data_IF_028384760989
#
_entry.id   IF_028384760989
#
_cell.length_a   1.000
_cell.length_b   1.000
_cell.length_c   1.000
_cell.angle_alpha   90.00
_cell.angle_beta   90.00
_cell.angle_gamma   90.00
#
_symmetry.space_group_name_H-M   'P 1'
#
loop_
_entity.id
_entity.type
_entity.pdbx_description
1 polymer ?
#
# COMPACT_ATOMS: atom_id res chain seq x y z
N UNK A 1 -14.71 26.46 -9.37
CA UNK A 1 -15.84 25.31 -9.94
C UNK A 1 -15.70 24.35 -9.79
N UNK A 2 -16.43 23.71 -8.00
CA UNK A 2 -16.70 22.20 -8.11
C UNK A 2 -17.17 21.37 -9.28
N UNK A 3 -16.17 20.61 -10.16
CA UNK A 3 -16.92 19.74 -11.10
C UNK A 3 -18.09 18.65 -10.22
N UNK A 4 -18.57 18.19 -10.76
CA UNK A 4 -19.85 17.68 -10.18
C UNK A 4 -19.18 16.02 -9.95
N UNK A 5 -19.53 15.33 -8.91
CA UNK A 5 -19.24 13.97 -8.53
C UNK A 5 -18.99 12.83 -9.46
N UNK A 6 -20.13 12.89 -10.57
CA UNK A 6 -19.98 12.55 -11.82
C UNK A 6 -19.18 12.40 -12.47
N UNK A 7 -18.93 14.00 -13.03
CA UNK A 7 -17.47 14.22 -13.47
C UNK A 7 -16.41 14.10 -13.01
N UNK A 8 -16.11 13.91 -12.19
CA UNK A 8 -14.83 13.70 -11.31
C UNK A 8 -15.03 12.40 -11.38
N UNK A 9 -15.84 10.96 -11.22
CA UNK A 9 -15.77 9.98 -11.66
C UNK A 9 -15.45 9.52 -13.28
N UNK A 10 -15.57 10.22 -14.05
CA UNK A 10 -15.72 10.18 -15.09
C UNK A 10 -14.04 10.68 -15.31
N UNK A 11 -13.42 11.29 -15.07
CA UNK A 11 -12.25 11.59 -15.10
C UNK A 11 -11.31 10.87 -14.68
N UNK A 12 -11.42 10.34 -13.19
CA UNK A 12 -10.97 8.89 -12.48
C UNK A 12 -10.99 8.02 -13.94
N UNK A 13 -12.12 7.87 -14.48
CA UNK A 13 -12.00 6.38 -15.07
C UNK A 13 -11.42 6.17 -15.80
N UNK A 14 -11.40 7.91 -16.83
CA UNK A 14 -10.40 7.81 -18.02
C UNK A 14 -8.73 8.21 -17.54
N UNK A 15 -8.31 8.71 -16.51
CA UNK A 15 -7.20 8.54 -15.81
C UNK A 15 -6.26 7.15 -15.33
N UNK A 16 -7.51 6.41 -14.66
CA UNK A 16 -7.33 4.88 -14.32
C UNK A 16 -7.36 3.70 -15.69
N UNK A 17 -7.58 3.84 -16.37
CA UNK A 17 -8.25 3.24 -17.78
C UNK A 17 -6.69 3.26 -18.54
N UNK A 18 -6.33 4.44 -18.90
CA UNK A 18 -5.09 5.07 -19.47
C UNK A 18 -3.89 4.59 -18.34
N UNK A 19 -3.66 4.50 -17.33
CA UNK A 19 -3.16 3.89 -16.17
C UNK A 19 -3.08 2.32 -16.08
N UNK A 20 -3.86 1.86 -16.84
CA UNK A 20 -3.69 0.40 -17.12
C UNK A 20 -4.49 -0.29 -16.08
N UNK A 21 -4.61 0.01 -15.54
CA UNK A 21 -5.24 -0.73 -14.03
C UNK A 21 -6.37 -1.54 -14.01
N UNK A 22 -7.30 -2.68 -13.95
CA UNK A 22 -8.11 -4.14 -14.13
C UNK A 22 -9.25 -3.13 -13.54
N UNK A 23 -9.83 -2.50 -14.72
CA UNK A 23 -11.19 -2.01 -14.19
C UNK A 23 -11.85 -3.04 -15.31
N UNK A 24 -12.24 -4.13 -14.67
CA UNK A 24 -13.44 -4.75 -14.83
C UNK A 24 -14.74 -4.25 -15.29
N UNK A 25 -15.46 -4.27 -16.04
CA UNK A 25 -16.05 -2.69 -16.54
C UNK A 25 -17.54 -2.70 -16.14
N UNK A 26 -17.87 -3.67 -14.81
CA UNK A 26 -18.85 -3.60 -14.16
C UNK A 26 -19.27 -2.94 -12.80
N UNK A 27 -18.17 -2.91 -12.12
CA UNK A 27 -17.96 -2.11 -10.79
C UNK A 27 -16.78 -1.29 -10.67
N UNK A 28 -17.65 -0.20 -9.94
CA UNK A 28 -16.50 0.84 -9.31
C UNK A 28 -15.12 -0.29 -8.45
N UNK A 29 -13.98 0.58 -8.25
CA UNK A 29 -13.44 -0.83 -7.08
C UNK A 29 -13.21 0.26 -5.77
N UNK A 30 -13.86 -0.74 -5.04
CA UNK A 30 -13.78 0.02 -3.85
C UNK A 30 -13.02 0.08 -2.62
N UNK A 31 -12.71 -0.22 -1.39
CA UNK A 31 -11.77 -0.06 -0.34
C UNK A 31 -11.27 -1.54 -0.16
N UNK A 32 -12.57 -2.20 -0.18
CA UNK A 32 -12.77 -3.74 -0.14
C UNK A 32 -11.93 -4.80 -0.81
N UNK A 33 -11.70 -4.07 -2.41
CA UNK A 33 -10.64 -4.66 -3.43
C UNK A 33 -9.65 -4.61 -3.31
N UNK A 34 -9.71 -3.00 -2.90
CA UNK A 34 -7.96 -2.15 -2.62
C UNK A 34 -7.33 -3.18 -1.38
N UNK A 35 -8.04 -3.59 -0.35
CA UNK A 35 -7.70 -4.33 0.94
C UNK A 35 -7.49 -5.43 0.49
N UNK A 36 -8.52 -5.88 -0.57
CA UNK A 36 -8.27 -7.53 -1.12
C UNK A 36 -7.03 -7.71 -1.95
N UNK A 37 -6.66 -6.42 -2.56
CA UNK A 37 -4.67 -6.35 -3.50
C UNK A 37 -3.81 -6.61 -2.53
N UNK A 38 -4.16 -5.46 -1.19
CA UNK A 38 -2.74 -5.66 0.07
C UNK A 38 -2.74 -6.83 0.32
N UNK A 39 -3.87 -7.72 0.21
CA UNK A 39 -3.96 -8.89 1.34
C UNK A 39 -3.33 -10.19 0.64
N UNK A 40 -3.49 -10.27 -0.93
CA UNK A 40 -2.31 -10.56 -1.50
C UNK A 40 -1.40 -10.51 -2.21
N UNK A 41 -0.61 -9.17 -1.75
CA UNK A 41 0.65 -8.97 -1.50
C UNK A 41 1.39 -9.08 -0.12
N UNK A 42 0.67 -9.00 1.04
CA UNK A 42 0.62 -10.02 1.83
C UNK A 42 0.75 -11.09 2.08
N UNK A 43 0.77 -12.01 1.72
CA UNK A 43 0.41 -13.35 1.36
C UNK A 43 1.93 -13.80 0.72
N UNK A 44 2.33 -13.11 -0.53
CA UNK A 44 3.28 -13.49 -1.18
C UNK A 44 4.45 -12.53 0.00
N UNK A 45 4.52 -11.93 0.46
CA UNK A 45 5.43 -11.25 1.45
C UNK A 45 5.90 -12.38 2.68
N UNK A 46 4.58 -13.19 3.24
CA UNK A 46 4.24 -13.91 4.39
C UNK A 46 5.13 -15.52 3.73
N UNK A 47 5.06 -15.35 2.45
CA UNK A 47 5.81 -16.46 1.98
C UNK A 47 6.94 -17.03 2.11
N UNK A 48 7.84 -15.70 2.07
CA UNK A 48 9.36 -15.69 2.16
C UNK A 48 9.64 -15.17 2.95
N UNK A 49 9.64 -13.77 3.57
CA UNK A 49 9.61 -13.58 5.10
C UNK A 49 9.94 -14.43 6.23
N UNK A 50 10.80 -13.99 6.98
CA UNK A 50 11.38 -14.92 8.11
C UNK A 50 10.00 -14.42 9.01
N UNK A 51 9.84 -15.86 10.07
CA UNK A 51 8.20 -16.27 10.55
C UNK A 51 8.54 -15.36 12.27
N UNK A 52 10.17 -14.90 12.40
CA UNK A 52 10.09 -13.65 13.25
C UNK A 52 10.03 -12.37 12.78
N UNK A 53 9.79 -11.39 13.34
CA UNK A 53 9.79 -9.80 12.65
C UNK A 53 11.26 -9.84 13.49
N UNK A 54 11.41 -10.23 14.47
CA UNK A 54 12.64 -9.95 14.69
C UNK A 54 13.87 -10.98 15.13
N UNK A 55 15.50 -10.97 14.60
CA UNK A 55 16.31 -9.86 14.03
C UNK A 55 15.52 -9.40 12.55
N UNK A 56 15.39 -7.54 12.54
CA UNK A 56 15.00 -7.47 11.12
C UNK A 56 16.08 -7.77 10.21
N UNK A 57 15.47 -8.20 9.15
CA UNK A 57 16.06 -9.23 7.55
C UNK A 57 16.96 -7.98 7.44
N UNK A 58 18.02 -8.17 6.57
CA UNK A 58 19.09 -7.13 5.91
C UNK A 58 18.22 -5.95 5.16
N UNK A 59 18.91 -5.05 5.14
CA UNK A 59 18.37 -4.52 3.93
C UNK A 59 18.24 -4.97 1.99
N UNK A 60 19.29 -5.05 1.94
CA UNK A 60 18.80 -6.31 0.57
C UNK A 60 17.79 -7.52 0.70
N UNK A 61 17.43 -7.61 1.61
CA UNK A 61 16.51 -9.16 1.85
C UNK A 61 14.86 -7.85 1.90
N UNK A 62 15.21 -6.94 2.84
CA UNK A 62 13.73 -6.14 2.36
C UNK A 62 13.58 -5.92 1.38
N UNK A 63 14.38 -4.81 0.68
CA UNK A 63 13.89 -4.56 -0.45
C UNK A 63 13.38 -5.63 -1.70
N UNK A 64 14.01 -6.92 -1.31
CA UNK A 64 13.69 -8.02 -2.46
C UNK A 64 12.29 -8.33 -2.01
N UNK A 65 11.94 -8.67 -0.34
CA UNK A 65 10.59 -8.76 -0.15
C UNK A 65 9.15 -7.47 -0.33
N UNK A 66 9.96 -6.39 -0.48
CA UNK A 66 9.23 -5.35 -1.05
C UNK A 66 8.69 -5.43 -2.01
N UNK A 67 10.03 -5.66 -3.06
CA UNK A 67 9.26 -5.71 -5.02
C UNK A 67 8.44 -7.26 -4.63
N UNK A 68 9.30 -7.93 -4.31
CA UNK A 68 7.68 -9.32 -4.42
C UNK A 68 6.25 -8.94 -3.86
N UNK A 69 6.47 -8.04 -2.82
CA UNK A 69 5.11 -7.97 -2.94
C UNK A 69 4.43 -6.73 -3.22
N UNK A 70 5.06 -5.99 -3.83
CA UNK A 70 4.51 -5.02 -4.84
C UNK A 70 4.12 -5.46 -6.00
N UNK A 71 5.10 -6.52 -7.07
CA UNK A 71 4.90 -7.14 -8.30
C UNK A 71 3.82 -8.19 -7.77
N UNK A 72 3.12 -9.00 -7.06
CA UNK A 72 2.01 -10.00 -6.41
C UNK A 72 0.67 -9.02 -6.51
N UNK A 73 0.94 -8.11 -5.40
CA UNK A 73 -0.44 -6.91 -6.03
C UNK A 73 -0.64 -6.60 -7.98
N UNK A 74 0.48 -6.16 -8.32
CA UNK A 74 0.57 -5.58 -9.49
C UNK A 74 0.06 -6.78 -10.60
N UNK A 75 0.08 -8.09 -10.36
CA UNK A 75 -0.20 -9.35 -10.87
C UNK A 75 -1.88 -9.39 -10.98
N UNK A 76 -2.14 -8.71 -10.09
CA UNK A 76 -3.76 -8.99 -9.45
C UNK A 76 -4.47 -7.54 -10.30
N UNK A 77 -3.79 -6.63 -9.82
CA UNK A 77 -4.40 -4.98 -10.09
C UNK A 77 -4.04 -4.81 -11.77
N UNK A 78 -3.27 -5.42 -12.28
CA UNK A 78 -3.05 -4.49 -13.31
C UNK A 78 -3.17 -5.32 -14.42
N UNK A 79 -3.95 -4.87 -15.86
CA UNK A 79 -3.93 -5.89 -17.01
C UNK A 79 -2.45 -5.76 -17.72
N UNK A 80 -2.17 -4.84 -17.69
CA UNK A 80 -0.56 -4.56 -18.74
C UNK A 80 0.70 -5.73 -18.55
N UNK A 81 1.18 -6.22 -19.02
CA UNK A 81 2.25 -7.13 -18.52
C UNK A 81 3.82 -6.30 -17.76
N UNK A 82 3.80 -5.19 -18.86
CA UNK A 82 5.04 -4.21 -18.65
C UNK A 82 4.51 -3.70 -17.03
N UNK A 83 3.07 -3.53 -16.87
CA UNK A 83 2.74 -2.71 -15.43
C UNK A 83 2.67 -3.71 -14.45
N UNK A 84 3.55 -4.92 -14.30
CA UNK A 84 3.49 -5.98 -13.54
C UNK A 84 4.92 -5.93 -13.22
N UNK A 85 5.87 -5.40 -13.34
CA UNK A 85 7.03 -5.70 -12.87
C UNK A 85 7.46 -4.03 -12.61
N UNK A 86 8.42 -4.36 -11.00
CA UNK A 86 9.32 -3.26 -10.86
C UNK A 86 10.52 -2.93 -10.88
N UNK A 87 11.05 -2.74 -11.83
CA UNK A 87 12.34 -2.40 -12.46
C UNK A 87 13.28 -1.16 -12.47
N UNK A 88 12.05 -0.27 -12.65
CA UNK A 88 12.71 0.93 -12.55
C UNK A 88 11.69 2.12 -11.58
N UNK A 89 12.06 3.62 -11.76
CA UNK A 89 11.87 4.53 -10.28
C UNK A 89 10.39 4.69 -10.69
N UNK A 90 9.75 4.75 -11.99
CA UNK A 90 8.59 5.18 -12.46
C UNK A 90 7.41 4.35 -12.08
N UNK A 91 8.08 2.42 -12.49
CA UNK A 91 7.18 1.46 -12.08
C UNK A 91 7.20 1.38 -10.20
N UNK A 92 8.46 1.66 -10.22
CA UNK A 92 8.37 1.60 -8.51
C UNK A 92 7.47 2.51 -7.83
N UNK A 93 7.47 4.33 -8.55
CA UNK A 93 6.45 4.87 -7.67
C UNK A 93 4.93 4.68 -8.01
N UNK A 94 4.72 4.37 -9.06
CA UNK A 94 3.44 4.03 -9.26
C UNK A 94 3.01 2.34 -8.35
N UNK A 95 3.85 1.59 -8.48
CA UNK A 95 3.08 0.24 -8.01
C UNK A 95 3.45 0.17 -6.55
N UNK A 96 4.42 0.46 -6.22
CA UNK A 96 4.85 0.62 -4.31
C UNK A 96 4.01 1.92 -3.88
N UNK A 97 4.15 2.52 -4.79
CA UNK A 97 2.83 3.70 -4.41
C UNK A 97 1.31 3.29 -3.77
N UNK A 98 1.07 2.44 -4.83
CA UNK A 98 -0.63 2.27 -4.69
C UNK A 98 -0.33 1.19 -4.04
N UNK A 99 0.67 0.17 -3.70
CA UNK A 99 0.02 -0.68 -2.48
C UNK A 99 0.52 0.16 -0.62
N UNK A 100 1.18 1.01 -0.25
CA UNK A 100 1.48 2.00 0.11
C UNK A 100 -0.02 1.81 0.63
N UNK A 101 -0.71 2.42 -0.51
CA UNK A 101 -2.34 3.11 -0.40
C UNK A 101 -3.07 1.97 0.15
N UNK A 102 -2.94 0.89 -0.31
CA UNK A 102 -3.78 -0.32 0.20
C UNK A 102 -3.70 -1.06 1.15
N UNK A 103 -2.71 -0.82 1.94
CA UNK A 103 -1.78 -1.56 3.26
C UNK A 103 -2.55 -0.46 3.82
N UNK A 104 -3.03 1.06 3.84
CA UNK A 104 -3.79 1.70 4.54
C UNK A 104 -5.61 0.89 4.35
N UNK A 105 -6.09 0.69 3.29
CA UNK A 105 -7.40 0.36 3.05
C UNK A 105 -7.38 -1.05 4.08
N UNK A 106 -6.18 -2.04 4.23
CA UNK A 106 -6.29 -3.58 4.48
C UNK A 106 -6.24 -3.45 5.97
N UNK A 107 -5.88 -1.89 6.76
CA UNK A 107 -5.48 -1.87 8.15
C UNK A 107 -6.54 -0.82 8.85
N UNK A 108 -7.36 -0.34 7.96
CA UNK A 108 -8.82 0.53 8.15
C UNK A 108 -9.79 -0.30 9.22
N UNK A 109 -9.85 0.76 10.50
CA UNK A 109 -10.40 0.29 11.69
C UNK A 109 -9.72 -0.29 12.47
N UNK A 110 -8.63 -0.89 12.15
CA UNK A 110 -7.42 -1.79 13.39
C UNK A 110 -6.29 -0.86 13.61
N UNK A 111 -5.93 -0.33 13.15
CA UNK A 111 -4.83 1.08 13.38
C UNK A 111 -4.58 2.34 12.16
N UNK A 112 -4.23 3.12 12.57
CA UNK A 112 -4.50 4.80 11.76
C UNK A 112 -3.35 4.32 11.12
N UNK A 113 -2.93 4.71 9.67
CA UNK A 113 -2.12 5.17 8.89
C UNK A 113 -0.58 5.86 9.37
N UNK A 114 -1.31 6.62 10.25
CA UNK A 114 -0.08 7.18 11.21
C UNK A 114 0.76 5.85 11.82
N UNK A 115 0.01 5.61 12.65
CA UNK A 115 0.82 4.23 13.70
C UNK A 115 1.25 3.58 12.79
N UNK A 116 0.86 2.85 11.75
CA UNK A 116 1.01 1.82 10.87
C UNK A 116 2.57 2.14 10.29
N UNK A 117 2.84 4.16 10.04
CA UNK A 117 3.41 4.01 9.49
C UNK A 117 4.84 4.15 10.26
N UNK A 118 4.84 4.96 11.43
CA UNK A 118 5.65 4.51 12.22
C UNK A 118 6.48 3.79 13.07
N UNK A 119 5.55 2.52 13.03
CA UNK A 119 5.42 0.98 13.37
C UNK A 119 6.65 0.28 12.10
N UNK A 120 6.54 1.05 10.51
CA UNK A 120 6.85 0.77 9.61
C UNK A 120 8.77 1.15 9.71
N UNK A 121 8.73 2.84 10.05
CA UNK A 121 10.26 3.32 10.40
C UNK A 121 10.59 3.38 11.23
N UNK A 122 9.88 2.51 12.31
CA UNK A 122 10.47 1.72 13.69
C UNK A 122 11.56 0.33 12.78
N UNK A 123 10.93 -0.65 12.66
CA UNK A 123 11.31 -1.86 11.77
C UNK A 123 12.57 -0.92 10.56
N UNK A 124 12.65 -0.08 9.84
CA UNK A 124 13.38 0.21 9.22
C UNK A 124 14.86 1.14 9.99
N UNK A 125 14.64 1.26 10.79
CA UNK A 125 15.73 2.08 11.77
C UNK A 125 17.00 0.85 12.05
N UNK A 126 17.95 1.62 11.06
CA UNK A 126 19.14 0.66 11.84
C UNK A 126 19.56 1.19 13.00
N UNK A 127 19.28 1.97 14.05
CA UNK A 127 19.60 2.64 15.03
C UNK A 127 18.92 1.38 16.29
N UNK A 128 19.48 0.27 17.12
CA UNK A 128 19.30 -0.28 17.74
C UNK A 128 19.58 0.42 19.20
N UNK A 129 18.29 -0.15 20.08
CA UNK A 129 17.37 -0.80 19.75
C UNK A 129 16.40 0.11 19.39
N UNK A 130 15.29 -0.73 18.46
CA UNK A 130 14.26 -0.93 17.62
C UNK A 130 13.14 0.08 19.12
N UNK A 131 12.39 0.96 18.91
CA UNK A 131 11.50 1.36 19.76
C UNK A 131 10.52 0.56 20.09
N UNK A 132 10.52 -0.07 20.84
CA UNK A 132 9.30 -1.03 20.75
C UNK A 132 7.96 -0.64 21.12
N UNK A 133 8.05 0.38 21.81
CA UNK A 133 6.58 1.02 21.43
C UNK A 133 5.75 1.36 20.90
N UNK A 134 6.57 1.33 19.76
CA UNK A 134 5.50 1.96 18.48
C UNK A 134 4.73 0.79 17.46
N UNK A 135 6.06 -0.53 18.23
CA UNK A 135 5.90 -2.02 17.68
C UNK A 135 4.30 -2.39 18.81
N UNK A 136 4.30 -2.09 19.79
CA UNK A 136 3.42 -2.67 20.54
C UNK A 136 2.14 -2.54 20.11
N UNK A 137 1.60 -1.02 19.70
CA UNK A 137 0.58 -0.85 19.19
C UNK A 137 -0.29 -1.54 17.94
N UNK A 138 0.66 -1.85 16.62
CA UNK A 138 0.09 -2.90 15.49
C UNK A 138 0.44 -4.01 16.17
N UNK A 139 0.97 -4.54 17.08
CA UNK A 139 1.17 -5.32 17.55
C UNK A 139 0.35 -5.59 18.36
N UNK A 140 -0.62 -4.99 18.97
CA UNK A 140 -1.74 -5.55 19.74
C UNK A 140 -2.89 -5.61 18.97
N UNK A 141 -3.13 -4.56 17.82
CA UNK A 141 -4.31 -4.77 16.76
C UNK A 141 -3.87 -5.77 15.66
N UNK A 142 -3.29 -6.62 16.13
CA UNK A 142 -2.80 -7.57 14.78
C UNK A 142 -2.23 -7.31 13.31
N UNK A 143 -1.22 -6.37 13.58
CA UNK A 143 -0.79 -5.38 11.92
C UNK A 143 0.30 -5.36 12.36
N UNK A 144 1.00 -6.12 12.76
CA UNK A 144 2.49 -6.37 12.75
C UNK A 144 2.99 -6.53 11.01
N UNK A 145 2.75 -7.61 10.69
CA UNK A 145 3.27 -8.24 9.67
C UNK A 145 3.05 -7.16 8.14
N UNK A 146 1.80 -6.56 8.27
CA UNK A 146 1.11 -5.48 7.34
C UNK A 146 2.13 -4.04 7.81
N UNK A 147 2.57 -3.93 9.21
CA UNK A 147 3.61 -2.65 9.24
C UNK A 147 5.49 -3.42 8.50
N UNK A 148 5.79 -4.50 8.87
CA UNK A 148 6.95 -5.29 8.68
C UNK A 148 6.81 -5.19 6.79
N UNK A 149 5.97 -5.61 6.21
CA UNK A 149 5.71 -5.54 4.50
C UNK A 149 5.79 -4.14 4.32
N UNK A 150 4.91 -2.79 4.73
CA UNK A 150 5.04 -1.55 4.57
C UNK A 150 6.74 -1.05 4.90
N UNK A 151 7.01 -1.22 6.34
CA UNK A 151 8.77 -1.09 5.60
C UNK A 151 9.71 -1.54 4.87
N UNK A 152 8.83 -2.70 4.26
CA UNK A 152 9.94 -3.54 3.44
C UNK A 152 9.73 -2.77 1.79
N UNK A 153 8.30 -1.98 1.69
CA UNK A 153 8.11 -1.74 0.49
C UNK A 153 8.74 -0.20 0.53
N UNK A 154 8.85 0.47 1.79
CA UNK A 154 9.23 2.01 1.92
C UNK A 154 11.31 1.46 1.40
N UNK A 155 11.36 0.46 1.84
CA UNK A 155 13.30 0.32 1.46
C UNK A 155 13.41 0.06 0.32
N UNK A 156 12.37 -0.57 -0.47
CA UNK A 156 12.36 -1.35 -1.95
C UNK A 156 12.48 0.58 -2.65
N UNK A 157 11.32 1.34 -2.17
CA UNK A 157 11.35 2.44 -3.31
C UNK A 157 12.45 3.55 -3.03
N UNK A 158 12.78 3.44 -1.52
CA UNK A 158 14.29 4.49 -1.81
C UNK A 158 15.52 3.76 -2.61
N UNK A 159 15.51 2.51 -2.39
CA UNK A 159 16.67 1.52 -3.21
C UNK A 159 16.43 2.17 -4.71
N UNK A 160 14.95 2.04 -5.60
CA UNK A 160 14.95 2.99 -6.98
C UNK A 160 15.05 4.59 -6.89
N UNK A 161 15.03 5.29 -5.32
CA UNK A 161 15.18 6.85 -6.01
C UNK A 161 14.04 7.63 -5.83
N UNK A 162 13.11 6.63 -5.46
CA UNK A 162 11.29 7.80 -5.17
C UNK A 162 11.29 8.28 -3.82
N UNK A 163 10.82 8.93 -3.81
CA UNK A 163 10.08 10.14 -2.46
C UNK A 163 9.64 9.49 -1.62
N UNK A 164 10.31 8.93 -1.01
CA UNK A 164 9.55 7.79 0.31
C UNK A 164 8.42 8.85 0.99
N UNK A 165 8.92 10.06 1.52
CA UNK A 165 8.10 10.85 2.60
C UNK A 165 6.92 11.47 1.48
N UNK A 166 7.47 11.69 0.40
CA UNK A 166 5.99 12.46 -0.54
C UNK A 166 4.73 11.18 -1.33
N UNK A 167 5.48 10.30 -1.33
CA UNK A 167 4.74 8.93 -1.87
C UNK A 167 3.48 8.59 -0.57
N UNK A 168 4.19 8.79 0.83
CA UNK A 168 3.58 8.00 1.83
C UNK A 168 2.38 9.19 2.32
N UNK A 169 2.81 10.34 2.12
CA UNK A 169 1.96 11.45 2.11
C UNK A 169 0.62 11.55 1.03
N UNK A 170 0.98 11.38 -0.15
CA UNK A 170 0.20 11.07 -1.08
C UNK A 170 -0.95 9.58 -0.81
N UNK A 171 -0.16 8.97 -0.54
CA UNK A 171 -0.57 7.59 -0.34
C UNK A 171 -1.91 7.58 0.80
N UNK A 172 -2.00 8.56 1.72
CA UNK A 172 -2.51 8.88 3.49
C UNK A 172 -3.70 9.62 2.77
N UNK A 173 -3.05 10.99 1.66
CA UNK A 173 -4.32 11.59 1.58
C UNK A 173 -5.42 11.26 0.57
N UNK A 174 -4.89 10.37 -0.09
CA UNK A 174 -5.50 9.17 -1.28
C UNK A 174 -6.48 8.37 -0.84
N UNK A 175 -5.76 7.40 0.71
CA UNK A 175 -6.89 6.65 1.55
C UNK A 175 -7.60 7.46 1.84
N UNK A 176 -7.85 8.44 2.35
CA UNK A 176 -8.71 9.76 2.85
C UNK A 176 -9.89 9.72 2.21
N UNK A 177 -9.41 10.26 0.69
CA UNK A 177 -10.39 10.50 -0.31
C UNK A 177 -11.15 9.53 -0.43
N UNK A 178 -10.57 7.84 -0.76
CA UNK A 178 -11.35 6.74 -1.05
C UNK A 178 -12.24 6.44 0.48
N UNK A 179 -12.05 6.92 1.68
CA UNK A 179 -12.62 6.30 2.54
C UNK A 179 -14.06 7.48 2.87
N UNK A 180 -13.50 8.56 2.42
CA UNK A 180 -14.92 9.56 2.32
C UNK A 180 -15.77 9.09 0.98
N UNK A 181 -15.05 8.87 -0.17
CA UNK A 181 -16.27 7.77 -1.09
C UNK A 181 -16.88 7.13 -0.66
N UNK A 182 -16.77 6.13 0.33
CA UNK A 182 -17.25 4.64 0.24
C UNK A 182 -17.85 5.66 1.33
N UNK A 183 -17.89 6.19 2.14
CA UNK A 183 -19.27 6.98 3.19
C UNK A 183 -19.39 7.50 2.83
N UNK A 184 -19.61 7.79 1.76
CA UNK A 184 -20.67 8.46 0.97
C UNK A 184 -21.49 7.70 0.34
N UNK A 185 -20.90 6.42 -0.42
CA UNK A 185 -21.73 5.86 -1.42
C UNK A 185 -22.72 5.06 -0.27
N UNK A 186 -22.29 4.26 0.72
CA UNK A 186 -22.73 3.95 1.58
C UNK A 186 -23.87 4.43 2.29
N UNK A 187 -23.94 5.83 2.80
CA UNK A 187 -24.68 6.68 3.22
C UNK A 187 -26.14 7.44 1.89
N UNK A 188 -25.54 7.01 0.82
CA UNK A 188 -26.69 6.95 -0.05
C UNK A 188 -27.24 5.77 -0.44
N UNK A 189 -26.72 4.66 -0.04
CA UNK A 189 -27.78 3.46 0.14
C UNK A 189 -28.62 2.73 0.97
N UNK A 190 -28.37 3.52 2.15
CA UNK A 190 -29.12 3.48 3.30
C UNK A 190 -30.65 4.58 3.42
#
# INVERSE_FOLDING_TARGET
>A
MDTSIPDRKAARFTAAAESGVNMTPARECTLADRAAWADAALEAYNRQAPKALLPVPELAERVRLGVLAAEAMAQIAFNQPGDQVVDDQESADRVIGDLVAQVFCLTDGRVTAHELHQAAEGLRSEAYPVKLDVLCAVAAAGAEREAAMLAALLDAAESFGCDVPGMVESARDYFEELKAEDEEAEAARA
#
